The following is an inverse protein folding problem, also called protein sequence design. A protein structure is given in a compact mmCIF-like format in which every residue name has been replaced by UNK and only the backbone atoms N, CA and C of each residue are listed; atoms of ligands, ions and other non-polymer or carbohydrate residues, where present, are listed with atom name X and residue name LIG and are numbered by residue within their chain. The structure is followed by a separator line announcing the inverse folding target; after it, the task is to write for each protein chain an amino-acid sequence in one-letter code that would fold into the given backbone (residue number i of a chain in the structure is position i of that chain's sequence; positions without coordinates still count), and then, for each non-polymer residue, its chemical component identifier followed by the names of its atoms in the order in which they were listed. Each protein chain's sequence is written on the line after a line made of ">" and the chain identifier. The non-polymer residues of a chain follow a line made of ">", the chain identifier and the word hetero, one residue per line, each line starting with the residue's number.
data_IF_020134489198
#
_entry.id   IF_020134489198
#
_cell.length_a   1.000
_cell.length_b   1.000
_cell.length_c   1.000
_cell.angle_alpha   90.00
_cell.angle_beta   90.00
_cell.angle_gamma   90.00
#
_symmetry.space_group_name_H-M   'P 1'
#
loop_
_entity.id
_entity.type
_entity.pdbx_description
1 polymer ?
#
# COMPACT_ATOMS: atom_id res chain seq x y z
N UNK A 1 -31.80 -39.21 -27.66
CA UNK A 1 -32.45 -37.82 -26.92
C UNK A 1 -32.02 -38.05 -25.65
N UNK A 2 -30.61 -37.26 -24.70
CA UNK A 2 -30.61 -36.01 -25.31
C UNK A 2 -30.00 -35.49 -23.83
N UNK A 3 -28.12 -35.12 -23.85
CA UNK A 3 -27.38 -34.56 -23.10
C UNK A 3 -28.25 -33.00 -22.57
N UNK A 4 -28.24 -33.07 -20.75
CA UNK A 4 -27.96 -32.03 -20.89
C UNK A 4 -27.15 -31.74 -19.34
N UNK A 5 -25.89 -32.01 -19.40
CA UNK A 5 -25.20 -30.53 -18.94
C UNK A 5 -25.37 -30.22 -17.15
N UNK A 6 -25.15 -30.69 -16.33
CA UNK A 6 -24.60 -30.39 -15.00
C UNK A 6 -23.96 -29.29 -15.31
N UNK A 7 -24.36 -27.97 -14.89
CA UNK A 7 -24.12 -26.69 -14.76
C UNK A 7 -23.65 -26.25 -13.69
N UNK A 8 -22.19 -26.05 -13.15
CA UNK A 8 -21.43 -25.46 -12.60
C UNK A 8 -21.41 -24.83 -11.53
N UNK A 9 -22.22 -25.24 -10.04
CA UNK A 9 -22.52 -24.00 -8.63
C UNK A 9 -21.22 -23.87 -8.52
N UNK A 10 -20.66 -22.66 -9.47
CA UNK A 10 -19.18 -22.49 -8.78
C UNK A 10 -19.39 -20.88 -8.64
N UNK A 11 -19.98 -20.30 -8.74
CA UNK A 11 -20.44 -18.88 -8.73
C UNK A 11 -21.56 -19.20 -7.03
N UNK A 12 -22.54 -19.28 -7.18
CA UNK A 12 -22.88 -19.75 -6.00
C UNK A 12 -22.57 -19.81 -4.65
N UNK A 13 -21.34 -21.31 -4.83
CA UNK A 13 -20.56 -21.47 -3.75
C UNK A 13 -20.11 -20.22 -3.25
N UNK A 14 -19.00 -19.84 -3.60
CA UNK A 14 -18.63 -18.17 -3.89
C UNK A 14 -18.77 -17.23 -3.34
N UNK A 15 -20.54 -16.76 -3.52
CA UNK A 15 -20.81 -15.90 -3.18
C UNK A 15 -21.41 -15.89 -1.54
N UNK A 16 -22.10 -16.99 -1.43
CA UNK A 16 -22.45 -17.76 -0.82
C UNK A 16 -21.45 -17.93 0.99
N UNK A 17 -20.33 -18.72 0.28
CA UNK A 17 -19.12 -18.46 1.30
C UNK A 17 -18.51 -16.65 1.80
N UNK A 18 -18.92 -16.12 1.14
CA UNK A 18 -18.33 -14.40 0.98
C UNK A 18 -19.49 -13.70 1.78
N UNK A 19 -20.76 -14.26 1.65
CA UNK A 19 -21.88 -13.79 2.53
C UNK A 19 -21.44 -14.23 4.50
N UNK A 20 -21.58 -15.47 4.76
CA UNK A 20 -20.92 -16.03 5.58
C UNK A 20 -20.08 -15.42 6.49
N UNK A 21 -18.59 -15.03 5.28
CA UNK A 21 -17.75 -14.34 5.96
C UNK A 21 -17.57 -12.93 6.08
N UNK A 22 -18.30 -12.17 5.81
CA UNK A 22 -19.09 -11.03 5.75
C UNK A 22 -20.00 -11.03 7.42
N UNK A 23 -20.67 -11.91 7.70
CA UNK A 23 -21.47 -11.86 8.65
C UNK A 23 -20.40 -11.58 9.99
N UNK A 24 -19.19 -12.82 10.18
CA UNK A 24 -18.25 -12.40 11.15
C UNK A 24 -17.78 -11.14 11.59
N UNK A 25 -18.09 -10.51 12.38
CA UNK A 25 -18.32 -9.37 13.12
C UNK A 25 -16.46 -9.27 13.68
N UNK A 26 -16.06 -8.00 13.72
CA UNK A 26 -14.66 -8.07 13.73
C UNK A 26 -14.70 -7.11 15.17
N UNK A 27 -14.00 -7.09 16.32
CA UNK A 27 -14.10 -5.75 17.22
C UNK A 27 -13.24 -5.09 16.33
N UNK A 28 -13.56 -3.28 17.03
CA UNK A 28 -13.28 -2.33 16.24
C UNK A 28 -11.32 -2.21 16.68
N UNK A 29 -11.55 -2.65 17.95
CA UNK A 29 -10.24 -2.71 18.87
C UNK A 29 -8.96 -3.17 17.77
N UNK A 30 -9.56 -4.16 17.15
CA UNK A 30 -8.75 -4.65 15.91
C UNK A 30 -8.12 -4.20 15.16
N UNK A 31 -9.08 -3.20 14.32
CA UNK A 31 -8.79 -2.35 13.22
C UNK A 31 -8.05 -1.04 13.98
N UNK A 32 -7.95 -0.60 14.76
CA UNK A 32 -7.25 0.32 15.70
C UNK A 32 -5.94 0.85 15.45
N UNK A 33 -4.98 -0.48 15.56
CA UNK A 33 -3.36 -0.64 15.13
C UNK A 33 -3.46 -0.29 13.48
N UNK A 34 -4.09 -1.24 13.01
CA UNK A 34 -3.79 -0.90 11.56
C UNK A 34 -4.40 0.93 10.79
N UNK A 35 -5.48 1.54 11.83
CA UNK A 35 -5.63 2.80 10.89
C UNK A 35 -4.56 3.77 11.67
N UNK A 36 -4.11 3.02 12.53
CA UNK A 36 -2.91 4.31 13.68
C UNK A 36 -1.56 4.13 12.49
N UNK A 37 -1.14 2.70 12.11
CA UNK A 37 -0.34 2.34 11.41
C UNK A 37 -0.25 3.37 9.98
N UNK A 38 -1.46 3.13 9.87
CA UNK A 38 -1.79 3.85 8.15
C UNK A 38 -1.34 5.36 8.15
N UNK A 39 -2.12 5.82 9.10
CA UNK A 39 -1.64 7.29 9.51
C UNK A 39 -0.95 7.96 9.77
N UNK A 40 0.29 6.99 10.52
CA UNK A 40 2.12 7.27 10.85
C UNK A 40 2.67 6.90 9.40
N UNK A 41 2.32 6.01 8.90
CA UNK A 41 2.78 5.96 7.31
C UNK A 41 2.60 7.07 6.65
N UNK A 42 1.42 7.67 6.58
CA UNK A 42 1.03 9.16 5.82
C UNK A 42 2.42 10.08 6.37
N UNK A 43 2.28 10.44 7.50
CA UNK A 43 3.40 11.42 8.13
C UNK A 43 4.78 11.27 7.85
N UNK A 44 5.00 10.03 7.76
CA UNK A 44 6.47 9.46 7.28
C UNK A 44 6.41 9.67 5.47
N UNK A 45 5.82 9.44 4.81
CA UNK A 45 5.54 9.78 3.69
C UNK A 45 5.68 11.07 3.91
N UNK A 46 5.01 11.92 4.40
CA UNK A 46 4.89 13.80 4.06
C UNK A 46 5.97 14.30 4.47
N UNK A 47 7.03 13.53 5.29
CA UNK A 47 8.48 13.89 5.70
C UNK A 47 9.49 13.57 3.96
N UNK A 48 9.34 12.27 3.83
CA UNK A 48 10.39 11.41 2.95
C UNK A 48 9.99 12.80 1.07
N UNK A 49 8.69 13.18 0.82
CA UNK A 49 8.33 14.29 -0.01
C UNK A 49 9.01 15.41 0.02
N UNK A 50 8.84 15.68 1.14
CA UNK A 50 9.23 17.04 1.99
C UNK A 50 11.13 17.05 1.67
N UNK A 51 11.58 16.18 1.92
CA UNK A 51 12.90 15.73 1.75
C UNK A 51 13.27 15.62 0.62
N UNK A 52 12.26 15.13 -0.40
CA UNK A 52 12.45 14.56 -1.87
C UNK A 52 13.58 15.82 -2.74
N UNK A 53 14.78 14.98 -3.49
CA UNK A 53 15.71 16.00 -3.84
C UNK A 53 15.27 15.76 -5.71
N UNK A 54 15.02 14.39 -5.83
CA UNK A 54 14.47 13.79 -7.22
C UNK A 54 12.97 13.36 -6.89
N UNK A 55 12.75 13.15 -8.95
CA UNK A 55 11.44 12.55 -8.31
C UNK A 55 10.16 13.36 -8.09
N UNK A 56 10.32 14.44 -7.51
CA UNK A 56 9.51 15.64 -6.80
C UNK A 56 8.16 15.56 -7.33
N UNK A 57 7.39 15.66 -8.57
CA UNK A 57 6.34 14.91 -9.06
C UNK A 57 5.58 13.91 -8.88
N UNK A 58 6.58 12.95 -9.01
CA UNK A 58 6.19 11.42 -8.89
C UNK A 58 5.61 11.01 -6.64
N UNK A 59 7.03 11.25 -6.27
CA UNK A 59 6.49 11.19 -5.04
C UNK A 59 5.28 12.29 -4.46
N UNK A 60 5.13 13.53 -4.65
CA UNK A 60 4.01 14.36 -4.98
C UNK A 60 2.67 13.63 -5.06
N UNK A 61 2.61 13.11 -5.97
CA UNK A 61 1.10 12.82 -6.79
C UNK A 61 1.16 11.36 -5.83
N UNK A 62 1.69 10.26 -5.30
CA UNK A 62 2.19 9.14 -4.50
C UNK A 62 1.64 9.65 -3.38
N UNK A 63 1.91 10.58 -2.69
CA UNK A 63 1.60 11.43 -1.17
C UNK A 63 0.30 11.94 -1.84
N UNK A 64 -0.51 12.08 -2.41
CA UNK A 64 -2.38 12.48 -2.36
C UNK A 64 -2.67 11.12 -2.30
N UNK A 65 -2.21 10.04 -3.24
CA UNK A 65 -2.74 9.06 -3.10
C UNK A 65 -3.18 8.71 -2.00
N UNK A 66 -2.23 8.35 -1.41
CA UNK A 66 -1.68 7.68 0.50
C UNK A 66 -2.92 8.82 1.44
N UNK A 67 -2.48 10.33 1.01
CA UNK A 67 -3.81 11.19 1.68
C UNK A 67 -4.95 10.98 1.60
N UNK A 68 -5.48 9.81 0.47
CA UNK A 68 -6.99 10.00 0.09
C UNK A 68 -7.62 9.00 0.91
N UNK A 69 -6.45 8.30 0.43
CA UNK A 69 -6.82 6.61 1.19
C UNK A 69 -7.21 6.85 3.05
N UNK A 70 -5.75 7.37 3.52
CA UNK A 70 -5.96 7.75 5.31
C UNK A 70 -6.82 8.08 5.32
N UNK A 71 -7.48 9.62 4.67
CA UNK A 71 -9.22 10.25 5.18
C UNK A 71 -9.64 9.09 5.39
N UNK A 72 -10.22 8.24 4.22
CA UNK A 72 -11.07 7.17 4.67
C UNK A 72 -11.26 6.61 5.42
N UNK A 73 -9.74 5.99 5.88
CA UNK A 73 -9.58 5.21 7.30
C UNK A 73 -9.51 6.14 8.08
N UNK A 74 -9.55 7.64 8.22
CA UNK A 74 -9.60 7.99 9.48
C UNK A 74 -11.82 8.61 9.43
N UNK A 75 -12.24 8.61 8.46
CA UNK A 75 -13.40 8.50 8.39
C UNK A 75 -14.13 6.96 8.77
N UNK A 76 -13.58 6.47 8.44
CA UNK A 76 -13.96 4.87 9.09
C UNK A 76 -13.78 4.83 10.42
N UNK A 77 -12.76 5.15 11.34
CA UNK A 77 -12.41 5.45 12.79
C UNK A 77 -14.02 6.49 13.30
N UNK A 78 -14.12 7.31 12.76
CA UNK A 78 -15.23 8.22 13.27
C UNK A 78 -16.33 7.56 13.12
N UNK A 79 -16.82 6.84 12.63
CA UNK A 79 -18.02 6.27 12.00
C UNK A 79 -18.55 5.35 12.98
N UNK A 80 -17.30 5.34 13.71
CA UNK A 80 -17.38 3.59 14.46
C UNK A 80 -18.30 3.10 14.96
N UNK A 81 -19.62 4.34 15.00
CA UNK A 81 -20.72 4.06 16.30
C UNK A 81 -22.11 3.83 15.13
N UNK A 82 -21.68 4.31 14.24
CA UNK A 82 -22.72 4.25 13.23
C UNK A 82 -23.11 3.75 12.43
N UNK A 83 -21.45 3.21 12.11
CA UNK A 83 -21.28 1.95 10.47
C UNK A 83 -20.42 0.80 11.27
N UNK A 84 -21.83 0.00 12.48
CA UNK A 84 -20.86 -1.38 12.44
C UNK A 84 -20.88 -2.44 11.69
N UNK A 85 -21.72 -2.34 10.38
CA UNK A 85 -21.75 -2.94 9.61
C UNK A 85 -20.19 -2.82 8.90
N UNK A 86 -19.64 -1.82 8.58
CA UNK A 86 -18.17 -2.02 7.81
C UNK A 86 -17.01 -2.85 8.93
N UNK A 87 -17.26 -2.74 10.40
CA UNK A 87 -16.50 -3.88 11.08
C UNK A 87 -16.67 -5.50 10.89
N UNK A 88 -16.52 -5.83 9.84
CA UNK A 88 -16.34 -7.28 9.23
C UNK A 88 -15.19 -7.86 9.00
N UNK A 89 -14.92 -9.48 8.76
CA UNK A 89 -13.83 -9.68 8.47
C UNK A 89 -13.35 -9.50 7.12
N UNK A 90 -14.12 -9.14 6.04
CA UNK A 90 -13.84 -9.40 4.86
C UNK A 90 -12.84 -7.39 4.91
N UNK A 91 -13.48 -6.39 5.48
CA UNK A 91 -13.01 -5.31 5.67
C UNK A 91 -11.54 -4.76 6.45
N UNK A 92 -11.86 -5.69 7.25
CA UNK A 92 -10.64 -5.87 8.04
C UNK A 92 -9.21 -6.64 6.76
N UNK A 93 -9.69 -7.45 6.22
CA UNK A 93 -8.81 -7.87 5.55
C UNK A 93 -7.99 -6.67 4.16
N UNK A 94 -9.26 -5.97 3.81
CA UNK A 94 -8.90 -4.92 3.17
C UNK A 94 -7.82 -3.95 3.45
N UNK A 95 -8.46 -3.54 4.75
CA UNK A 95 -7.61 -3.02 5.79
C UNK A 95 -6.45 -3.40 6.02
N UNK A 96 -5.69 -4.45 5.82
CA UNK A 96 -4.30 -4.99 5.94
C UNK A 96 -3.60 -4.76 4.43
N UNK A 97 -4.35 -5.02 3.51
CA UNK A 97 -3.70 -4.65 2.02
C UNK A 97 -3.70 -3.85 2.16
N UNK A 98 -4.41 -2.48 2.24
CA UNK A 98 -3.85 -1.10 2.16
C UNK A 98 -3.04 -0.65 2.86
N UNK A 99 -2.59 -1.00 4.16
CA UNK A 99 -1.25 -0.80 5.25
C UNK A 99 -0.20 -1.73 3.99
N UNK A 100 -0.25 -3.11 3.68
CA UNK A 100 0.84 -3.57 3.26
C UNK A 100 1.15 -2.09 1.54
N UNK A 101 -0.25 -2.13 1.04
CA UNK A 101 0.05 -1.34 -0.68
C UNK A 101 1.09 -0.09 0.27
N UNK A 102 0.22 0.81 1.46
CA UNK A 102 0.74 2.09 1.68
C UNK A 102 2.23 2.00 1.62
N UNK A 103 2.74 0.39 2.94
CA UNK A 103 4.14 1.12 2.98
C UNK A 103 4.79 0.14 1.57
N UNK A 104 4.78 -0.44 0.21
CA UNK A 104 5.30 -0.33 -0.29
C UNK A 104 5.02 1.17 -1.22
N UNK A 105 3.98 1.69 -1.17
CA UNK A 105 4.04 3.35 -2.02
C UNK A 105 5.58 4.20 -0.99
N UNK A 106 5.61 3.98 0.32
CA UNK A 106 6.43 4.44 1.07
C UNK A 106 7.83 3.99 0.94
N UNK A 107 8.41 2.85 0.38
CA UNK A 107 9.78 2.50 0.38
C UNK A 107 9.77 2.79 -1.01
N UNK A 108 8.88 2.76 -2.13
CA UNK A 108 9.41 3.19 -3.17
C UNK A 108 9.43 4.88 -3.35
N UNK A 109 8.70 6.09 -2.63
CA UNK A 109 8.89 7.21 -2.60
C UNK A 109 10.40 7.58 -1.81
N UNK A 110 10.81 6.58 -0.64
CA UNK A 110 12.06 6.46 -0.31
C UNK A 110 13.08 6.41 -1.38
N UNK A 111 13.33 5.17 -2.27
CA UNK A 111 13.97 5.20 -3.31
C UNK A 111 14.13 6.00 -4.22
N UNK A 112 12.84 6.28 -4.87
CA UNK A 112 13.18 7.33 -5.86
C UNK A 112 13.03 9.33 -5.55
N UNK A 113 13.32 9.46 -4.39
CA UNK A 113 13.43 10.62 -3.85
C UNK A 113 15.16 10.82 -3.65
N UNK A 114 15.78 9.84 -3.54
CA UNK A 114 17.14 9.93 -3.35
C UNK A 114 18.03 9.17 -5.25
N UNK A 115 17.45 9.20 -5.38
CA UNK A 115 17.99 8.39 -6.60
C UNK A 115 19.33 9.12 -7.55
N UNK A 116 19.61 10.44 -7.43
CA UNK A 116 20.53 11.06 -7.61
C UNK A 116 22.16 10.27 -6.94
N UNK A 117 22.13 10.18 -5.94
CA UNK A 117 22.56 9.35 -5.14
C UNK A 117 22.92 7.96 -5.86
N UNK A 118 22.29 7.27 -5.98
CA UNK A 118 22.27 6.26 -6.07
C UNK A 118 22.82 6.32 -7.92
N UNK A 119 22.29 6.79 -8.62
CA UNK A 119 22.77 7.47 -10.26
C UNK A 119 24.43 7.95 -10.17
N UNK A 120 24.91 8.72 -8.80
CA UNK A 120 26.10 9.27 -8.62
C UNK A 120 27.20 8.07 -8.56
N UNK A 121 26.58 7.45 -7.31
CA UNK A 121 27.43 6.21 -6.90
C UNK A 121 27.76 5.07 -8.33
N UNK A 122 27.03 4.78 -9.20
CA UNK A 122 27.00 4.28 -10.39
C UNK A 122 27.72 4.81 -11.25
N UNK A 123 28.13 5.87 -11.78
CA UNK A 123 28.87 6.97 -12.39
C UNK A 123 30.56 6.85 -11.43
N UNK A 124 30.17 7.47 -10.40
CA UNK A 124 31.62 7.27 -9.23
C UNK A 124 32.35 6.15 -9.59
N UNK A 125 31.92 5.12 -9.70
CA UNK A 125 31.76 3.60 -9.66
C UNK A 125 32.49 3.27 -11.18
N UNK A 126 32.04 3.19 -12.18
CA UNK A 126 32.22 3.18 -13.49
C UNK A 126 33.77 4.15 -13.86
N UNK A 127 34.06 5.29 -13.32
CA UNK A 127 34.88 6.21 -13.78
C UNK A 127 35.94 5.66 -12.46
N UNK A 128 36.12 5.43 -11.47
CA UNK A 128 36.91 4.63 -10.93
C UNK A 128 37.67 3.18 -11.48
N UNK A 129 36.45 2.60 -11.57
CA UNK A 129 37.35 1.58 -12.85
C UNK A 129 38.00 2.04 -14.00
N UNK A 130 37.53 2.99 -14.57
CA UNK A 130 38.05 3.48 -16.02
C UNK A 130 39.42 4.33 -15.51
N UNK A 131 39.82 5.08 -14.53
CA UNK A 131 41.14 5.11 -14.16
C UNK A 131 41.77 4.24 -13.73
N UNK A 132 41.39 3.52 -12.54
CA UNK A 132 42.69 2.05 -12.74
C UNK A 132 42.86 1.09 -14.02
N UNK A 133 41.94 1.01 -14.76
CA UNK A 133 42.20 0.60 -16.19
C UNK A 133 43.34 1.32 -16.64
N UNK A 134 43.48 3.00 -16.70
CA UNK A 134 44.57 3.54 -17.13
C UNK A 134 45.43 4.14 -16.69
N UNK A 135 45.66 3.15 -15.29
CA UNK A 135 46.71 3.54 -14.66
C UNK A 135 47.15 2.30 -14.45
N UNK A 136 46.89 1.31 -14.66
CA UNK A 136 47.61 -0.05 -15.09
C UNK A 136 48.14 -0.66 -16.36
N UNK A 137 49.31 0.36 -16.40
CA UNK A 137 50.94 0.05 -17.47
C UNK A 137 52.14 -0.33 -16.07
#
# INVERSE_FOLDING_TARGET
>A
MGDDGSKNNKEDDFVENLEDSALMVVPFAKFLPLINEIGNFFNEIIELVEAAEHNKRTCKILKNRVRVAELAVRDLRDKKKDRKDLFNKINYIRLQELSTIITQIKKFISEISLMKTLIKYLKEKSVEKIFKELCME
#
